data_IF_726017082162
#
_entry.id   IF_726017082162
#
_cell.length_a   1.000
_cell.length_b   1.000
_cell.length_c   1.000
_cell.angle_alpha   90.00
_cell.angle_beta   90.00
_cell.angle_gamma   90.00
#
_symmetry.space_group_name_H-M   'P 1'
#
loop_
_entity.id
_entity.type
_entity.pdbx_description
1 polymer ?
#
# COMPACT_ATOMS: atom_id res chain seq x y z
N UNK A 1 -72.24 23.00 15.43
CA UNK A 1 -72.80 21.32 15.63
C UNK A 1 -71.66 20.37 15.65
N UNK A 2 -71.40 19.76 16.89
CA UNK A 2 -71.63 19.06 17.86
C UNK A 2 -71.03 17.49 16.82
N UNK A 3 -70.85 16.67 17.57
CA UNK A 3 -70.30 15.78 18.91
C UNK A 3 -68.73 15.30 19.11
N UNK A 4 -68.71 15.24 20.07
CA UNK A 4 -68.02 14.07 21.16
C UNK A 4 -67.23 13.35 20.88
N UNK A 5 -66.05 12.77 20.83
CA UNK A 5 -65.89 13.05 22.75
C UNK A 5 -65.95 10.92 22.73
N UNK A 6 -64.73 10.08 23.35
CA UNK A 6 -64.37 9.11 23.97
C UNK A 6 -63.04 9.08 24.35
N UNK A 7 -62.67 8.60 25.93
CA UNK A 7 -61.61 8.30 26.14
C UNK A 7 -61.50 6.97 27.18
N UNK A 8 -60.20 6.73 26.71
CA UNK A 8 -59.21 5.96 28.08
C UNK A 8 -59.59 4.44 28.50
N UNK A 9 -58.97 3.66 28.95
CA UNK A 9 -57.70 4.17 30.02
C UNK A 9 -56.36 3.29 29.56
N UNK A 10 -55.12 3.50 29.85
CA UNK A 10 -53.94 2.69 30.29
C UNK A 10 -54.15 2.00 31.67
N UNK A 11 -53.13 1.05 31.95
CA UNK A 11 -52.72 0.72 33.23
C UNK A 11 -51.35 0.94 33.06
N UNK A 12 -51.34 2.04 34.43
CA UNK A 12 -49.97 1.99 35.11
C UNK A 12 -50.23 1.16 36.19
N UNK A 13 -49.31 0.73 36.93
CA UNK A 13 -48.66 0.19 37.86
C UNK A 13 -47.50 0.27 37.71
N UNK A 14 -46.85 0.78 38.83
CA UNK A 14 -45.58 1.13 39.86
C UNK A 14 -46.05 0.77 41.47
N UNK A 15 -44.58 0.87 42.11
CA UNK A 15 -43.07 0.06 42.16
C UNK A 15 -43.62 -0.98 43.73
N UNK A 16 -42.45 -1.44 43.71
CA UNK A 16 -41.66 -2.22 44.97
C UNK A 16 -40.63 -3.01 44.38
N UNK A 17 -39.57 -2.70 45.11
CA UNK A 17 -38.97 -2.31 46.47
C UNK A 17 -38.01 -3.29 46.81
N UNK A 18 -36.87 -2.31 47.11
CA UNK A 18 -35.36 -2.91 48.02
C UNK A 18 -34.71 -4.05 46.95
N UNK A 19 -33.17 -3.56 47.51
CA UNK A 19 -32.06 -2.53 47.72
C UNK A 19 -30.55 -3.20 47.25
N UNK A 20 -29.54 -2.11 47.58
CA UNK A 20 -28.68 -2.27 46.76
C UNK A 20 -27.46 -3.34 47.38
N UNK A 21 -26.20 -3.68 46.54
CA UNK A 21 -25.13 -4.12 46.88
C UNK A 21 -23.99 -2.91 47.05
N UNK A 22 -22.93 -2.78 48.07
CA UNK A 22 -22.33 -1.71 47.99
C UNK A 22 -21.18 -2.07 48.09
N UNK A 23 -20.12 -1.60 46.83
CA UNK A 23 -18.47 -1.13 47.14
C UNK A 23 -18.06 -1.57 48.38
N UNK A 24 -16.88 -1.99 49.00
CA UNK A 24 -16.25 -0.79 50.03
C UNK A 24 -15.11 -0.52 49.64
N UNK A 25 -14.44 0.51 49.28
CA UNK A 25 -13.00 1.25 49.52
C UNK A 25 -13.21 1.60 51.14
N UNK A 26 -12.14 1.22 52.09
CA UNK A 26 -11.45 2.17 52.76
C UNK A 26 -10.00 1.89 53.70
N UNK A 27 -9.64 2.77 53.49
CA UNK A 27 -7.99 2.93 53.90
C UNK A 27 -7.85 2.71 55.36
N UNK A 28 -6.60 2.75 55.73
CA UNK A 28 -5.72 2.58 56.93
C UNK A 28 -4.05 2.43 56.82
N UNK A 29 -3.20 3.15 56.55
CA UNK A 29 -2.20 3.31 57.58
C UNK A 29 -0.79 2.54 58.23
N UNK A 30 0.24 2.30 57.38
CA UNK A 30 1.47 1.71 58.49
C UNK A 30 2.17 1.87 57.89
N UNK A 31 3.55 3.01 57.86
CA UNK A 31 4.89 2.64 57.53
C UNK A 31 5.77 2.08 58.03
N UNK A 32 6.60 2.09 57.68
CA UNK A 32 8.40 1.86 58.23
C UNK A 32 8.75 1.41 56.85
N UNK A 33 10.24 2.20 56.83
CA UNK A 33 11.25 2.17 55.47
C UNK A 33 12.58 1.47 56.59
N UNK A 34 13.42 0.59 55.46
CA UNK A 34 14.74 0.61 55.75
C UNK A 34 15.51 -0.02 54.60
N UNK A 35 16.28 0.74 54.06
CA UNK A 35 17.24 -0.06 52.97
C UNK A 35 18.24 -0.74 53.17
N UNK A 36 18.91 -1.84 53.20
CA UNK A 36 20.37 -1.99 52.70
C UNK A 36 20.42 -3.65 52.30
N UNK A 37 20.45 -4.06 51.13
CA UNK A 37 21.15 -5.14 50.46
C UNK A 37 20.99 -5.02 48.87
N UNK A 38 22.13 -4.39 47.94
CA UNK A 38 22.28 -4.90 47.00
C UNK A 38 23.89 -5.18 46.75
N UNK A 39 24.12 -6.71 46.59
CA UNK A 39 25.55 -7.07 46.29
C UNK A 39 25.36 -8.70 46.18
N UNK A 40 25.15 -9.24 45.07
CA UNK A 40 25.05 -10.53 45.18
C UNK A 40 24.47 -11.62 44.30
N UNK A 41 23.57 -10.66 43.11
CA UNK A 41 23.45 -11.72 42.12
C UNK A 41 23.17 -11.59 40.78
N UNK A 42 24.08 -10.55 40.40
CA UNK A 42 24.93 -10.37 38.89
C UNK A 42 26.06 -11.02 38.45
N UNK A 43 26.15 -11.73 38.48
CA UNK A 43 26.69 -12.45 36.87
C UNK A 43 26.57 -14.34 36.67
N UNK A 44 25.14 -14.41 36.81
CA UNK A 44 25.13 -15.77 36.15
C UNK A 44 23.50 -16.39 35.65
N UNK A 45 23.56 -15.18 34.75
CA UNK A 45 22.10 -15.84 33.90
C UNK A 45 22.20 -14.79 32.81
N UNK A 46 23.21 -14.58 32.20
CA UNK A 46 23.61 -13.58 30.95
C UNK A 46 24.04 -15.19 29.47
N UNK A 47 24.53 -16.40 29.97
CA UNK A 47 24.56 -17.36 28.72
C UNK A 47 23.72 -18.35 28.52
N UNK A 48 22.63 -18.32 28.31
CA UNK A 48 21.70 -19.37 27.61
C UNK A 48 20.50 -18.83 27.05
N UNK A 49 20.80 -17.62 26.37
CA UNK A 49 19.98 -17.17 25.61
C UNK A 49 19.81 -16.66 23.74
N UNK A 50 21.65 -17.23 23.95
CA UNK A 50 22.22 -17.32 22.35
C UNK A 50 22.21 -18.10 21.06
N UNK A 51 21.70 -19.25 21.80
CA UNK A 51 21.68 -20.09 20.80
C UNK A 51 20.40 -20.83 19.94
N UNK A 52 19.37 -19.99 20.10
CA UNK A 52 18.11 -20.52 19.55
C UNK A 52 17.84 -18.91 18.72
N UNK A 53 18.13 -18.19 18.14
CA UNK A 53 17.78 -17.10 17.30
C UNK A 53 18.75 -16.72 15.60
N UNK A 54 19.61 -17.90 15.63
CA UNK A 54 20.39 -17.97 14.78
C UNK A 54 19.64 -18.60 13.31
N UNK A 55 19.09 -19.64 13.35
CA UNK A 55 18.66 -20.54 12.07
C UNK A 55 17.26 -20.37 11.65
N UNK A 56 16.55 -19.38 10.88
CA UNK A 56 15.13 -18.91 10.17
C UNK A 56 15.71 -17.79 9.80
N UNK A 57 16.64 -16.82 9.76
CA UNK A 57 16.46 -15.38 8.96
C UNK A 57 17.36 -15.65 7.23
N UNK A 58 18.34 -16.80 7.07
CA UNK A 58 19.34 -16.93 6.21
C UNK A 58 18.92 -17.54 5.05
N UNK A 59 17.78 -18.20 5.10
CA UNK A 59 17.12 -19.00 3.94
C UNK A 59 15.83 -17.99 2.61
N UNK A 60 15.59 -16.72 2.87
CA UNK A 60 14.69 -16.45 2.37
C UNK A 60 14.56 -15.00 1.22
N UNK A 61 16.21 -14.36 1.45
CA UNK A 61 16.67 -13.38 0.84
C UNK A 61 17.84 -13.81 -0.16
N UNK A 62 18.13 -14.97 -0.68
CA UNK A 62 19.65 -15.39 -1.86
C UNK A 62 18.68 -15.05 -3.28
N UNK A 63 18.22 -14.41 -3.31
CA UNK A 63 17.59 -14.88 -4.62
C UNK A 63 17.69 -13.42 -5.29
N UNK A 64 18.08 -12.35 -4.75
CA UNK A 64 17.82 -11.32 -5.61
C UNK A 64 18.90 -10.05 -5.39
N UNK A 65 20.43 -11.09 -5.42
CA UNK A 65 21.79 -9.69 -5.76
C UNK A 65 22.85 -10.39 -6.56
N UNK A 66 23.07 -10.17 -7.75
CA UNK A 66 24.29 -10.25 -8.39
C UNK A 66 25.51 -11.15 -7.56
N UNK A 67 26.10 -12.34 -7.70
CA UNK A 67 27.00 -13.08 -6.83
C UNK A 67 28.72 -12.20 -7.28
N UNK A 68 29.53 -11.94 -6.62
CA UNK A 68 30.57 -11.43 -6.51
C UNK A 68 32.01 -11.74 -7.10
N UNK A 69 32.68 -11.04 -7.56
CA UNK A 69 33.65 -11.23 -8.39
C UNK A 69 35.23 -11.78 -7.76
N UNK A 70 35.53 -12.53 -8.62
CA UNK A 70 37.00 -13.07 -8.11
C UNK A 70 38.26 -12.35 -8.80
N UNK A 71 39.57 -12.00 -7.91
CA UNK A 71 40.45 -11.61 -8.60
C UNK A 71 41.53 -12.53 -9.00
N UNK A 72 42.47 -11.87 -9.84
CA UNK A 72 43.20 -11.96 -11.00
C UNK A 72 44.56 -12.92 -10.37
N UNK A 73 45.70 -13.61 -11.79
CA UNK A 73 47.31 -13.86 -11.68
C UNK A 73 47.55 -13.07 -13.58
N UNK A 74 48.06 -12.24 -12.94
CA UNK A 74 48.75 -11.74 -14.31
C UNK A 74 50.09 -12.56 -14.77
N UNK A 75 50.15 -12.51 -16.17
CA UNK A 75 50.87 -11.56 -16.95
C UNK A 75 50.71 -11.91 -18.89
N UNK A 76 51.06 -11.33 -19.47
CA UNK A 76 50.86 -9.95 -19.95
C UNK A 76 50.41 -9.81 -21.88
N UNK A 77 49.93 -8.34 -22.05
CA UNK A 77 49.99 -7.16 -22.92
C UNK A 77 50.01 -7.96 -24.53
N UNK A 78 49.19 -7.39 -24.59
CA UNK A 78 48.81 -6.65 -26.76
C UNK A 78 47.61 -7.80 -27.20
N UNK A 79 46.80 -6.32 -27.75
CA UNK A 79 45.75 -7.45 -28.97
C UNK A 79 44.26 -6.91 -29.19
N UNK A 80 44.07 -5.95 -29.74
CA UNK A 80 42.71 -5.74 -30.15
C UNK A 80 41.66 -7.10 -30.74
N UNK A 81 40.08 -6.75 -30.46
CA UNK A 81 39.59 -7.60 -31.22
C UNK A 81 38.98 -8.98 -30.76
N UNK A 82 38.34 -9.30 -29.91
CA UNK A 82 37.44 -11.00 -30.08
C UNK A 82 37.13 -11.22 -31.35
N UNK A 83 36.73 -11.72 -32.44
CA UNK A 83 35.67 -11.69 -33.53
C UNK A 83 34.36 -12.57 -33.40
N UNK A 84 33.71 -11.24 -33.55
CA UNK A 84 32.18 -11.32 -33.32
C UNK A 84 32.38 -11.93 -35.10
N UNK A 85 31.45 -13.27 -35.25
CA UNK A 85 31.97 -13.80 -36.18
C UNK A 85 30.37 -13.18 -36.85
N UNK A 86 30.60 -12.69 -37.51
CA UNK A 86 29.59 -12.04 -39.26
C UNK A 86 30.71 -11.69 -40.09
N UNK A 87 31.62 -12.51 -40.63
CA UNK A 87 31.91 -12.39 -42.29
C UNK A 87 31.29 -12.88 -42.99
N UNK A 88 30.40 -12.60 -43.91
CA UNK A 88 29.46 -12.47 -45.05
C UNK A 88 30.19 -12.62 -46.19
N UNK A 89 30.52 -14.09 -46.12
CA UNK A 89 31.32 -14.87 -47.31
C UNK A 89 29.78 -15.19 -48.32
N UNK A 90 30.26 -14.36 -49.65
CA UNK A 90 29.28 -14.67 -51.07
C UNK A 90 29.97 -15.96 -51.11
N UNK A 91 28.89 -17.23 -51.07
CA UNK A 91 29.30 -18.17 -52.01
C UNK A 91 27.74 -18.46 -52.35
N UNK A 92 27.38 -18.12 -54.22
CA UNK A 92 26.65 -18.56 -54.50
C UNK A 92 26.00 -20.33 -54.61
N UNK A 93 24.87 -20.79 -54.59
CA UNK A 93 24.64 -22.42 -54.54
C UNK A 93 23.01 -22.63 -54.02
N UNK A 94 22.68 -22.24 -54.97
CA UNK A 94 20.72 -22.97 -55.51
C UNK A 94 20.84 -24.30 -54.47
N UNK A 95 19.89 -24.35 -53.69
CA UNK A 95 19.07 -25.58 -53.12
C UNK A 95 17.86 -24.79 -51.72
N UNK A 96 16.77 -25.07 -52.75
CA UNK A 96 15.56 -25.01 -52.53
C UNK A 96 15.20 -25.99 -51.20
N UNK A 97 14.64 -25.20 -49.96
CA UNK A 97 14.13 -26.06 -48.93
C UNK A 97 12.88 -25.22 -48.45
N UNK A 98 11.95 -25.70 -49.26
CA UNK A 98 11.14 -25.18 -48.87
C UNK A 98 10.40 -25.48 -47.45
N UNK A 99 10.99 -24.92 -45.93
CA UNK A 99 9.98 -25.72 -45.13
C UNK A 99 9.12 -23.99 -44.57
N UNK A 100 8.68 -23.55 -45.20
CA UNK A 100 7.61 -22.58 -45.10
C UNK A 100 6.30 -23.20 -44.41
N UNK A 101 6.30 -22.64 -42.85
CA UNK A 101 5.33 -23.70 -41.74
C UNK A 101 4.15 -22.49 -42.63
N UNK A 102 2.98 -23.97 -42.96
CA UNK A 102 1.65 -23.07 -43.58
C UNK A 102 1.07 -22.02 -42.79
N UNK A 103 0.60 -21.37 -43.65
CA UNK A 103 0.34 -20.16 -43.25
C UNK A 103 -0.73 -20.82 -42.08
N UNK A 104 -1.30 -20.40 -41.04
CA UNK A 104 -2.51 -20.44 -40.42
C UNK A 104 -3.79 -19.62 -41.08
N UNK A 105 -4.51 -20.27 -40.97
CA UNK A 105 -5.70 -20.22 -42.10
C UNK A 105 -6.49 -19.08 -41.33
N UNK A 106 -6.52 -18.09 -42.11
CA UNK A 106 -7.00 -16.58 -41.73
C UNK A 106 -8.97 -16.63 -40.96
N UNK A 107 -9.23 -17.32 -39.50
CA UNK A 107 -10.49 -17.59 -39.23
C UNK A 107 -10.90 -16.10 -39.32
N UNK A 108 -11.89 -16.06 -39.95
CA UNK A 108 -12.96 -14.86 -39.46
C UNK A 108 -13.70 -15.10 -38.93
N UNK A 109 -14.30 -14.38 -37.83
CA UNK A 109 -15.49 -14.46 -36.75
C UNK A 109 -16.24 -12.97 -36.74
N UNK A 110 -17.75 -13.62 -37.43
CA UNK A 110 -18.77 -12.45 -36.96
C UNK A 110 -19.12 -11.78 -35.81
N UNK A 111 -18.90 -10.76 -35.32
CA UNK A 111 -18.73 -10.21 -33.73
C UNK A 111 -20.46 -10.96 -33.56
N UNK A 112 -20.94 -11.17 -32.28
CA UNK A 112 -22.07 -11.18 -31.78
C UNK A 112 -22.71 -10.09 -31.16
N UNK A 113 -21.95 -8.91 -31.05
CA UNK A 113 -22.43 -8.05 -30.42
C UNK A 113 -21.82 -6.86 -31.46
N UNK A 114 -22.43 -5.81 -31.87
CA UNK A 114 -21.92 -4.53 -32.31
C UNK A 114 -21.84 -3.40 -31.54
N UNK A 115 -20.88 -2.97 -31.14
CA UNK A 115 -21.38 -1.79 -30.53
C UNK A 115 -21.21 -0.79 -31.08
N UNK A 116 -22.16 -0.17 -31.38
CA UNK A 116 -22.28 0.89 -32.63
C UNK A 116 -21.91 2.65 -32.47
N UNK A 117 -22.48 2.18 -31.34
CA UNK A 117 -22.63 4.02 -30.26
C UNK A 117 -21.13 3.97 -29.49
N UNK A 118 -20.39 4.86 -30.15
CA UNK A 118 -19.02 5.46 -28.89
C UNK A 118 -19.88 6.37 -27.43
N UNK A 119 -19.70 5.51 -26.68
CA UNK A 119 -20.01 5.46 -25.42
C UNK A 119 -19.11 6.91 -25.06
N UNK A 120 -19.31 8.31 -24.46
CA UNK A 120 -18.20 9.02 -23.79
C UNK A 120 -18.30 8.86 -22.77
N UNK A 121 -16.99 8.38 -22.34
CA UNK A 121 -16.70 7.93 -20.91
C UNK A 121 -15.96 9.71 -20.14
N UNK A 122 -16.48 9.38 -19.18
CA UNK A 122 -15.75 10.81 -18.45
C UNK A 122 -14.98 10.33 -17.07
N UNK A 123 -13.69 10.49 -16.88
CA UNK A 123 -12.77 10.19 -15.69
C UNK A 123 -13.60 10.47 -14.16
N UNK A 124 -14.53 11.17 -14.25
CA UNK A 124 -14.74 12.00 -13.16
C UNK A 124 -13.59 12.83 -11.98
N UNK A 125 -12.87 13.09 -13.10
CA UNK A 125 -11.69 13.77 -12.36
C UNK A 125 -11.74 15.25 -13.20
N UNK A 126 -12.55 15.88 -13.76
CA UNK A 126 -12.55 16.95 -14.52
C UNK A 126 -12.98 18.11 -13.72
N UNK A 127 -13.50 18.41 -12.48
CA UNK A 127 -13.32 19.02 -11.34
C UNK A 127 -12.39 19.24 -10.32
N UNK A 128 -10.99 18.66 -10.51
CA UNK A 128 -10.24 18.69 -9.83
C UNK A 128 -8.53 19.08 -10.87
N UNK A 129 -7.67 19.57 -9.72
CA UNK A 129 -6.51 20.23 -10.30
C UNK A 129 -5.42 19.15 -9.71
N UNK A 130 -4.67 18.81 -10.46
CA UNK A 130 -3.70 17.69 -10.20
C UNK A 130 -2.07 18.14 -8.99
N UNK A 131 -2.24 18.21 -7.81
CA UNK A 131 -0.97 19.10 -7.16
C UNK A 131 0.30 18.37 -7.42
N UNK A 132 0.00 17.23 -7.32
CA UNK A 132 1.14 16.30 -7.97
C UNK A 132 0.84 14.80 -8.85
N UNK A 133 1.89 14.62 -9.40
CA UNK A 133 1.89 13.52 -10.39
C UNK A 133 3.70 13.05 -10.61
N UNK A 134 3.47 11.60 -10.06
CA UNK A 134 4.88 10.79 -10.31
C UNK A 134 4.20 9.16 -10.53
N UNK A 135 5.34 8.57 -11.07
CA UNK A 135 5.44 7.61 -11.02
C UNK A 135 5.79 6.41 -9.82
N UNK A 136 4.93 5.78 -9.84
CA UNK A 136 5.24 4.39 -8.70
C UNK A 136 4.69 3.51 -8.49
N UNK A 137 5.50 2.31 -7.61
CA UNK A 137 4.51 1.40 -7.58
C UNK A 137 3.96 0.84 -6.02
N UNK A 138 2.59 0.28 -6.48
CA UNK A 138 1.88 0.72 -4.83
C UNK A 138 1.59 -0.80 -4.97
N UNK A 139 1.42 -1.11 -3.58
CA UNK A 139 1.15 -2.62 -3.01
C UNK A 139 0.51 -2.64 -1.73
N UNK A 140 -0.58 -3.41 -1.51
CA UNK A 140 -1.57 -3.47 -0.29
C UNK A 140 -0.95 -4.88 0.85
N UNK A 141 -1.18 -4.38 2.25
CA UNK A 141 -1.01 -5.77 2.50
C UNK A 141 -1.82 -6.69 2.91
N UNK A 142 -1.64 -7.91 3.03
CA UNK A 142 -2.75 -8.85 3.09
C UNK A 142 -2.49 -9.49 4.18
N UNK A 143 -3.53 -9.14 5.27
CA UNK A 143 -3.68 -9.69 6.59
C UNK A 143 -3.98 -11.37 6.84
N UNK A 144 -4.14 -11.56 5.74
CA UNK A 144 -4.35 -13.10 6.07
C UNK A 144 -2.76 -14.18 5.80
N UNK A 145 -2.40 -13.83 4.66
CA UNK A 145 -1.29 -14.18 4.18
C UNK A 145 -0.01 -13.25 5.10
N UNK A 146 -0.16 -12.26 5.37
CA UNK A 146 1.06 -11.51 6.04
C UNK A 146 2.05 -11.11 5.18
N UNK A 147 1.71 -10.58 4.27
CA UNK A 147 2.43 -10.24 2.92
C UNK A 147 1.98 -9.08 2.16
N UNK A 148 3.65 -8.56 1.33
CA UNK A 148 2.60 -7.40 0.62
C UNK A 148 2.73 -8.02 -0.69
N UNK A 149 1.28 -7.69 -1.47
CA UNK A 149 0.55 -8.07 -2.45
C UNK A 149 0.93 -7.18 -3.59
N UNK A 150 1.74 -6.87 -4.23
CA UNK A 150 1.72 -6.06 -5.55
C UNK A 150 0.09 -5.61 -5.94
N UNK A 151 -0.32 -4.01 -5.95
CA UNK A 151 -1.93 -3.72 -5.95
C UNK A 151 -1.55 -3.03 -7.79
N UNK A 152 -0.67 -2.44 -7.69
CA UNK A 152 -0.47 -1.41 -9.14
C UNK A 152 0.83 -0.68 -9.75
N UNK A 153 1.01 -0.69 -10.73
CA UNK A 153 2.04 0.35 -11.18
C UNK A 153 1.55 1.09 -11.89
N UNK A 154 1.82 2.68 -11.84
CA UNK A 154 1.48 3.63 -12.82
C UNK A 154 1.76 4.66 -11.87
N UNK A 155 0.85 5.98 -12.43
CA UNK A 155 0.79 7.13 -12.01
C UNK A 155 -0.06 7.47 -10.89
N UNK A 156 0.59 7.82 -9.73
CA UNK A 156 0.25 8.62 -8.46
C UNK A 156 -0.09 9.76 -8.48
N UNK A 157 -1.26 10.35 -8.17
CA UNK A 157 -1.90 11.65 -8.34
C UNK A 157 -2.55 12.21 -7.04
N UNK A 158 -2.11 13.59 -6.91
CA UNK A 158 -3.10 14.06 -5.98
C UNK A 158 -3.71 15.05 -6.39
N UNK A 159 -4.99 14.82 -6.24
CA UNK A 159 -6.25 16.10 -6.90
C UNK A 159 -7.25 16.50 -6.21
N UNK A 160 -6.61 17.84 -6.41
CA UNK A 160 -7.13 18.59 -5.26
C UNK A 160 -8.81 19.14 -6.43
N UNK A 161 -10.09 18.96 -5.50
CA UNK A 161 -11.29 19.06 -6.30
C UNK A 161 -11.79 20.90 -5.79
N UNK A 162 -11.61 21.63 -7.22
CA UNK A 162 -11.70 22.88 -7.36
C UNK A 162 -12.98 23.78 -6.79
N UNK A 163 -13.83 23.01 -6.07
CA UNK A 163 -15.00 23.62 -5.28
C UNK A 163 -15.02 23.81 -3.51
N UNK A 164 -14.88 22.26 -3.01
CA UNK A 164 -14.54 22.16 -1.79
C UNK A 164 -13.09 22.15 -1.42
N UNK A 165 -11.71 21.67 -2.30
CA UNK A 165 -10.59 22.19 -2.18
C UNK A 165 -10.23 21.03 -1.41
N UNK A 166 -10.66 19.59 -1.37
CA UNK A 166 -10.34 18.66 -0.65
C UNK A 166 -9.96 18.05 -1.61
N UNK A 167 -8.45 17.15 -1.14
CA UNK A 167 -7.57 16.82 -1.93
C UNK A 167 -7.59 15.37 -1.91
N UNK A 168 -7.53 14.57 -2.84
CA UNK A 168 -7.65 12.84 -3.18
C UNK A 168 -6.41 12.68 -3.71
N UNK A 169 -6.01 10.87 -2.94
CA UNK A 169 -5.25 10.29 -3.59
C UNK A 169 -5.63 9.28 -4.97
N UNK A 170 -5.59 9.30 -6.13
CA UNK A 170 -5.99 8.23 -7.21
C UNK A 170 -4.66 7.87 -8.14
N UNK A 171 -4.23 6.76 -7.92
CA UNK A 171 -3.71 5.90 -9.03
C UNK A 171 -4.25 5.13 -9.62
N UNK A 172 -3.87 5.01 -10.64
CA UNK A 172 -4.28 3.95 -11.98
C UNK A 172 -3.35 3.08 -12.40
N UNK A 173 -3.68 1.74 -12.84
CA UNK A 173 -2.47 1.01 -13.66
C UNK A 173 -2.51 1.16 -14.79
N UNK A 174 -1.18 0.97 -15.19
CA UNK A 174 -0.95 1.23 -16.37
C UNK A 174 -1.33 0.23 -17.48
N UNK A 175 -2.08 0.72 -18.81
CA UNK A 175 -2.66 0.10 -20.22
C UNK A 175 -4.27 0.04 -19.65
N UNK A 176 -4.59 -1.13 -18.14
CA UNK A 176 -5.79 -0.98 -17.73
C UNK A 176 -6.80 -0.15 -17.70
N UNK A 177 -5.72 1.14 -17.20
CA UNK A 177 -6.31 2.27 -16.53
C UNK A 177 -7.32 1.87 -15.04
N UNK A 178 -7.26 0.84 -15.01
CA UNK A 178 -8.00 0.74 -13.60
C UNK A 178 -7.66 1.34 -12.61
N UNK A 179 -8.60 1.98 -11.25
CA UNK A 179 -7.88 2.43 -10.37
C UNK A 179 -7.63 1.30 -9.57
N UNK A 180 -6.10 1.82 -8.87
CA UNK A 180 -5.88 1.05 -7.56
C UNK A 180 -5.76 1.50 -6.73
N UNK A 181 -5.87 2.98 -6.23
CA UNK A 181 -5.90 3.84 -5.22
C UNK A 181 -7.07 4.52 -5.51
N UNK A 182 -7.90 4.76 -4.35
CA UNK A 182 -8.86 5.99 -4.19
C UNK A 182 -9.35 6.77 -3.07
N UNK A 183 -8.65 7.48 -2.71
CA UNK A 183 -9.11 7.80 -1.18
C UNK A 183 -8.67 9.24 -0.80
N UNK A 184 -9.76 9.85 0.33
CA UNK A 184 -9.09 11.40 0.88
C UNK A 184 -7.96 11.16 1.35
N UNK A 185 -7.12 12.42 1.32
CA UNK A 185 -5.94 12.68 2.17
C UNK A 185 -6.68 13.02 3.61
N UNK A 186 -6.53 12.35 5.02
CA UNK A 186 -7.18 12.59 5.89
C UNK A 186 -6.32 13.29 7.13
N UNK A 187 -6.42 13.53 8.29
CA UNK A 187 -5.22 14.20 9.17
C UNK A 187 -5.15 13.19 9.75
N UNK A 188 -5.24 12.33 10.33
CA UNK A 188 -4.83 11.00 10.95
C UNK A 188 -4.03 10.00 10.18
N UNK A 189 -3.88 10.36 8.70
CA UNK A 189 -2.87 9.29 7.48
C UNK A 189 -1.59 9.80 8.27
N UNK A 190 -0.60 8.92 8.61
CA UNK A 190 0.57 8.70 8.58
C UNK A 190 1.79 8.29 7.58
N UNK A 191 2.36 8.79 7.13
CA UNK A 191 3.46 8.14 6.08
C UNK A 191 4.52 7.67 6.88
N UNK A 192 4.53 6.52 7.21
CA UNK A 192 5.80 5.75 7.99
C UNK A 192 6.61 5.09 7.03
N UNK A 193 8.28 4.88 7.27
CA UNK A 193 9.10 4.38 6.45
C UNK A 193 9.26 3.01 6.30
N UNK A 194 9.05 2.23 5.12
CA UNK A 194 9.31 1.01 5.32
C UNK A 194 10.67 0.30 5.55
N UNK A 195 11.08 -0.63 6.01
CA UNK A 195 11.89 -0.98 7.27
C UNK A 195 12.54 -1.64 5.55
N UNK A 196 13.60 -1.26 5.58
CA UNK A 196 14.93 -2.01 4.53
C UNK A 196 14.63 -1.02 3.26
N UNK A 197 13.53 -0.47 3.18
CA UNK A 197 13.61 0.86 1.78
C UNK A 197 13.39 2.17 2.46
N UNK A 198 14.57 3.46 1.65
CA UNK A 198 14.70 4.54 1.76
C UNK A 198 13.82 5.12 0.17
N UNK A 199 13.16 4.57 -0.43
CA UNK A 199 12.38 4.89 -1.21
C UNK A 199 10.69 4.19 -1.33
N UNK A 200 10.50 4.36 -0.19
CA UNK A 200 9.02 3.65 -0.04
C UNK A 200 8.16 4.39 1.58
N UNK A 201 7.18 4.73 1.13
CA UNK A 201 6.28 5.06 1.96
C UNK A 201 5.33 3.97 2.76
N UNK A 202 4.43 3.51 4.17
CA UNK A 202 3.09 2.87 4.66
C UNK A 202 2.11 3.75 5.02
N UNK A 203 1.32 3.86 4.99
CA UNK A 203 0.26 3.94 5.21
C UNK A 203 -1.37 3.49 5.79
N UNK A 204 -2.18 3.93 6.66
CA UNK A 204 -3.51 2.87 6.49
C UNK A 204 -4.42 3.96 5.74
N UNK A 205 -5.61 3.23 4.90
CA UNK A 205 -6.65 4.57 4.67
C UNK A 205 -7.66 3.57 5.21
N UNK A 206 -8.39 4.54 5.45
CA UNK A 206 -9.54 4.05 6.58
C UNK A 206 -10.67 3.48 5.65
N UNK A 207 -10.68 4.35 4.21
CA UNK A 207 -12.04 4.00 3.59
C UNK A 207 -11.44 4.24 2.12
N UNK A 208 -10.70 3.15 1.30
CA UNK A 208 -10.36 3.34 -0.26
C UNK A 208 -11.40 2.72 -0.93
N UNK A 209 -11.64 3.46 -2.18
CA UNK A 209 -12.90 2.80 -2.72
C UNK A 209 -12.41 2.76 -4.04
N UNK A 210 -11.21 2.10 -4.11
CA UNK A 210 -10.66 1.40 -5.34
C UNK A 210 -11.45 0.11 -5.80
N UNK A 211 -11.99 -0.38 -5.15
CA UNK A 211 -12.30 -1.65 -5.48
C UNK A 211 -14.04 -1.66 -5.58
N UNK A 212 -14.45 -0.67 -5.57
CA UNK A 212 -16.22 -0.58 -5.22
C UNK A 212 -16.41 0.16 -4.08
N UNK A 213 -16.87 -0.42 -2.70
CA UNK A 213 -17.46 0.12 -1.78
C UNK A 213 -16.04 0.33 -0.65
N UNK A 214 -16.42 1.27 0.58
CA UNK A 214 -14.81 1.88 1.09
C UNK A 214 -14.57 0.55 2.03
N UNK A 215 -13.21 0.37 1.75
CA UNK A 215 -12.17 -0.28 2.99
C UNK A 215 -10.98 0.23 3.31
N UNK A 216 -10.94 -0.39 4.55
CA UNK A 216 -9.46 -0.05 4.92
C UNK A 216 -8.85 -1.01 4.21
N UNK A 217 -7.60 -0.26 4.30
CA UNK A 217 -6.73 -0.74 3.67
C UNK A 217 -4.96 0.06 4.07
N UNK A 218 -3.99 -1.01 4.18
CA UNK A 218 -2.59 -0.93 4.65
C UNK A 218 -1.73 -0.70 3.55
N UNK A 219 -1.59 0.27 2.91
CA UNK A 219 -1.16 0.80 1.61
C UNK A 219 0.54 0.41 1.51
N UNK A 220 1.31 0.55 0.98
CA UNK A 220 2.84 0.45 0.65
C UNK A 220 3.12 0.96 -0.79
N UNK A 221 3.85 2.36 -0.89
CA UNK A 221 4.40 3.02 -2.32
C UNK A 221 5.40 3.22 -2.60
N UNK A 222 6.21 2.54 -3.31
CA UNK A 222 7.38 2.69 -3.78
C UNK A 222 7.92 3.38 -5.07
N UNK A 223 8.46 4.23 -4.79
CA UNK A 223 9.37 5.64 -5.82
C UNK A 223 10.15 4.61 -6.77
N UNK A 224 11.07 5.56 -7.59
CA UNK A 224 12.34 4.92 -8.21
C UNK A 224 13.46 5.20 -7.40
N UNK A 225 13.69 6.21 -6.71
CA UNK A 225 14.50 6.95 -5.82
C UNK A 225 13.99 7.51 -4.72
N UNK A 226 14.84 7.81 -3.35
CA UNK A 226 14.76 8.23 -2.34
C UNK A 226 14.24 9.93 -2.52
N UNK A 227 14.62 10.56 -3.38
CA UNK A 227 14.17 11.73 -3.64
C UNK A 227 12.73 12.31 -4.08
N UNK A 228 12.67 11.04 -5.32
CA UNK A 228 10.86 11.32 -5.84
C UNK A 228 10.12 10.78 -4.35
N UNK A 229 10.65 10.08 -3.39
CA UNK A 229 9.76 9.39 -2.56
C UNK A 229 9.57 10.71 -1.39
N UNK A 230 10.59 11.53 -0.92
CA UNK A 230 10.55 12.40 -0.29
C UNK A 230 9.98 13.98 -0.74
N UNK A 231 9.70 13.65 -2.15
CA UNK A 231 8.47 14.61 -3.03
C UNK A 231 7.30 14.24 -2.79
N UNK A 232 6.82 13.25 -2.96
CA UNK A 232 5.50 12.83 -2.61
C UNK A 232 5.18 12.84 -1.24
N UNK A 233 6.01 12.42 -0.22
CA UNK A 233 5.92 12.94 1.47
C UNK A 233 5.56 14.19 1.17
N UNK A 234 6.45 15.26 0.64
CA UNK A 234 5.92 16.90 1.05
C UNK A 234 4.64 16.85 0.71
N UNK A 235 4.52 16.66 -0.90
CA UNK A 235 3.17 16.81 -1.10
C UNK A 235 2.27 16.49 -0.32
N UNK A 236 2.18 14.91 0.02
CA UNK A 236 1.44 13.74 0.67
C UNK A 236 0.85 14.94 1.82
N UNK A 237 2.24 15.24 2.69
CA UNK A 237 1.96 16.28 4.34
C UNK A 237 1.14 17.75 3.78
N UNK A 238 1.58 18.77 2.67
CA UNK A 238 0.74 19.87 2.34
C UNK A 238 -0.37 18.83 2.41
N UNK A 239 -1.06 18.62 1.54
CA UNK A 239 -2.01 18.14 1.19
C UNK A 239 -2.97 17.64 2.77
N UNK A 240 -2.15 16.56 3.60
CA UNK A 240 -3.08 16.58 4.84
C UNK A 240 -3.52 17.62 5.69
N UNK A 241 -2.36 18.96 5.64
CA UNK A 241 -2.81 19.75 6.25
C UNK A 241 -3.67 21.34 5.37
N UNK A 242 -3.62 20.65 4.77
CA UNK A 242 -4.65 21.42 3.41
C UNK A 242 -6.12 21.36 4.20
N UNK A 243 -6.35 19.75 4.26
CA UNK A 243 -7.58 19.28 4.41
C UNK A 243 -7.73 19.19 5.35
N UNK A 244 -7.16 18.77 6.41
CA UNK A 244 -7.24 19.46 8.10
C UNK A 244 -8.21 20.24 8.90
N UNK A 245 -7.72 21.40 7.95
CA UNK A 245 -8.57 22.81 7.84
C UNK A 245 -9.87 22.82 7.21
N UNK A 246 -10.06 21.92 6.24
CA UNK A 246 -11.18 21.43 5.51
C UNK A 246 -12.21 20.87 6.27
N UNK A 247 -11.90 19.45 6.73
CA UNK A 247 -12.61 18.56 7.70
C UNK A 247 -12.91 19.24 8.99
N UNK A 248 -11.75 20.17 9.97
CA UNK A 248 -12.57 20.46 11.04
C UNK A 248 -13.72 22.03 10.59
N UNK A 249 -13.90 22.26 9.62
CA UNK A 249 -14.70 23.38 9.15
C UNK A 249 -16.02 23.01 9.07
N UNK A 250 -16.13 21.37 9.37
CA UNK A 250 -17.62 20.77 8.70
C UNK A 250 -17.96 20.05 9.90
N UNK A 251 -17.65 19.92 11.11
CA UNK A 251 -17.60 19.56 12.67
C UNK A 251 -18.30 20.82 13.16
#
# INVERSE_FOLDING_TARGET
>A
MSDAAETKPNPTITPEGAKPEETPAAAGEGEKTVTEAAADTAKEAAETVKDTAVKTSDNVFSMFGGGPKKEKKEETDEGADEPSGSSKAKKEGEGENEDDAPESPEVHFEPVIRLTEKVETKTNEELEEQAFKMRAKLFKFDRDSKEWKERGTGDVRLLKHKENQKTRLVMRRDKTLKVCANHYIVPDMKLSPNVGSDRSWVWNAAADVSEGEPEAQTLAIRFANSENANLFKEAFEKAQEENEKLFSAEN
#
